data_IF_930819188217
#
_entry.id   IF_930819188217
#
_cell.length_a   1.000
_cell.length_b   1.000
_cell.length_c   1.000
_cell.angle_alpha   90.00
_cell.angle_beta   90.00
_cell.angle_gamma   90.00
#
_symmetry.space_group_name_H-M   'P 1'
#
loop_
_entity.id
_entity.type
_entity.pdbx_description
1 polymer ?
#
# COMPACT_ATOMS: atom_id res chain seq x y z
N UNK A 1 6.83 7.34 25.67
CA UNK A 1 5.63 6.97 25.68
C UNK A 1 5.11 7.51 26.71
N UNK A 2 3.95 7.86 26.35
CA UNK A 2 2.89 8.36 27.28
C UNK A 2 2.47 7.67 28.69
N UNK A 3 2.55 7.70 29.38
CA UNK A 3 2.33 6.96 30.72
C UNK A 3 0.54 6.93 30.82
N UNK A 4 0.25 8.26 30.67
CA UNK A 4 -1.20 7.86 30.52
C UNK A 4 -2.00 7.02 29.89
N UNK A 5 -1.11 7.39 28.42
CA UNK A 5 -2.03 5.97 27.57
C UNK A 5 -1.86 4.86 27.92
N UNK A 6 -1.10 4.56 28.38
CA UNK A 6 -0.15 3.18 29.14
C UNK A 6 -1.28 2.67 30.11
N UNK A 7 -1.74 3.13 31.22
CA UNK A 7 -2.34 3.18 32.15
C UNK A 7 -3.67 3.00 31.87
N UNK A 8 -4.06 3.59 30.78
CA UNK A 8 -5.62 3.85 30.72
C UNK A 8 -5.87 2.51 29.86
N UNK A 9 -4.71 1.81 28.87
CA UNK A 9 -4.89 0.94 28.06
C UNK A 9 -4.72 -0.48 28.73
N UNK A 10 -4.21 -0.53 30.26
CA UNK A 10 -3.86 -1.87 31.14
C UNK A 10 -5.65 -2.09 31.99
N UNK A 11 -6.49 -0.75 31.60
CA UNK A 11 -7.79 -0.97 32.56
C UNK A 11 -8.54 -1.52 31.77
N UNK A 12 -8.00 -2.15 29.88
CA UNK A 12 -9.35 -2.40 29.54
C UNK A 12 -9.80 -4.08 30.01
N UNK A 13 -11.18 -4.66 29.58
CA UNK A 13 -11.49 -5.99 30.20
C UNK A 13 -10.08 -7.19 29.06
N UNK A 14 -10.35 -5.93 27.62
CA UNK A 14 -9.54 -7.03 26.89
C UNK A 14 -9.11 -5.93 25.62
N UNK A 15 -7.83 -6.23 25.15
CA UNK A 15 -7.15 -5.56 24.07
C UNK A 15 -6.84 -6.66 22.85
N UNK A 16 -7.19 -6.05 22.17
CA UNK A 16 -7.85 -6.01 20.50
C UNK A 16 -6.41 -5.71 19.57
N UNK A 17 -5.63 -6.70 19.08
CA UNK A 17 -4.36 -5.90 17.73
C UNK A 17 -5.18 -6.29 16.56
N UNK A 18 -4.92 -5.90 15.15
CA UNK A 18 -5.95 -6.35 13.92
C UNK A 18 -4.91 -6.89 13.49
N UNK A 19 -3.65 -7.30 14.08
CA UNK A 19 -2.54 -8.43 13.40
C UNK A 19 -1.46 -9.07 14.47
N UNK A 20 -0.64 -10.17 14.22
CA UNK A 20 0.67 -10.26 14.93
C UNK A 20 1.75 -9.45 14.80
N UNK A 21 1.86 -8.82 14.09
CA UNK A 21 2.61 -7.73 13.70
C UNK A 21 2.51 -6.35 14.92
N UNK A 22 1.13 -5.80 15.02
CA UNK A 22 0.82 -4.75 15.82
C UNK A 22 0.54 -5.37 17.36
N UNK A 23 0.08 -6.81 17.31
CA UNK A 23 0.29 -6.77 18.78
C UNK A 23 2.09 -6.98 19.29
N UNK A 24 2.57 -7.51 18.18
CA UNK A 24 4.25 -7.66 18.88
C UNK A 24 4.53 -6.33 18.96
N UNK A 25 4.72 -5.21 18.36
CA UNK A 25 4.82 -4.01 18.47
C UNK A 25 3.69 -3.33 19.90
N UNK A 26 3.13 -3.11 19.97
CA UNK A 26 2.34 -3.02 21.30
C UNK A 26 3.12 -3.84 22.60
N UNK A 27 3.37 -4.69 22.54
CA UNK A 27 4.30 -5.69 23.74
C UNK A 27 5.78 -5.03 23.84
N UNK A 28 6.30 -4.65 22.92
CA UNK A 28 7.13 -3.88 22.54
C UNK A 28 7.22 -2.56 23.66
N UNK A 29 6.38 -1.64 22.82
CA UNK A 29 5.80 -0.12 23.37
C UNK A 29 5.14 -0.13 24.68
N UNK A 30 4.75 -1.10 25.48
CA UNK A 30 4.01 -0.92 26.60
C UNK A 30 4.10 -2.02 27.55
N UNK A 31 5.43 -2.03 27.84
CA UNK A 31 6.08 -3.05 28.60
C UNK A 31 5.70 -3.63 30.18
N UNK A 32 4.74 -2.48 30.63
CA UNK A 32 3.90 -3.09 31.93
C UNK A 32 2.44 -3.59 31.63
N UNK A 33 1.88 -3.81 30.77
CA UNK A 33 0.98 -4.38 29.99
C UNK A 33 1.53 -6.19 29.90
N UNK A 34 1.24 -6.43 30.81
CA UNK A 34 1.62 -8.07 30.70
C UNK A 34 0.32 -9.73 29.59
N UNK A 35 -1.02 -8.68 29.32
CA UNK A 35 -1.77 -9.22 28.87
C UNK A 35 -1.88 -9.19 27.06
N UNK A 36 -1.65 -10.14 26.48
CA UNK A 36 -1.28 -10.02 24.87
C UNK A 36 -2.22 -10.02 24.54
N UNK A 37 -2.49 -8.98 23.32
CA UNK A 37 -3.54 -8.67 22.96
C UNK A 37 -4.17 -9.92 21.95
N UNK A 38 -5.15 -9.83 21.82
CA UNK A 38 -5.93 -10.77 21.16
C UNK A 38 -5.93 -10.41 19.38
N UNK A 39 -5.55 -11.18 18.60
CA UNK A 39 -5.74 -10.74 17.14
C UNK A 39 -6.64 -10.93 16.60
N UNK A 40 -7.50 -10.48 15.98
CA UNK A 40 -8.82 -9.65 15.45
C UNK A 40 -8.22 -9.13 14.25
N UNK A 41 -8.11 -9.69 12.78
CA UNK A 41 -8.09 -9.65 11.45
C UNK A 41 -9.32 -8.66 11.17
N UNK A 42 -9.17 -7.64 10.58
CA UNK A 42 -10.00 -6.58 9.88
C UNK A 42 -10.85 -7.70 8.86
N UNK A 43 -12.42 -7.47 8.76
CA UNK A 43 -12.82 -8.08 7.77
C UNK A 43 -12.95 -7.13 6.73
N UNK A 44 -13.10 -8.35 5.41
CA UNK A 44 -13.60 -7.75 4.33
C UNK A 44 -14.97 -7.90 3.68
N UNK A 45 -15.97 -7.01 3.34
CA UNK A 45 -16.91 -7.16 2.99
C UNK A 45 -17.02 -7.61 1.41
N UNK A 46 -16.54 -8.88 1.69
CA UNK A 46 -17.02 -9.22 0.20
C UNK A 46 -17.64 -8.93 -0.98
N UNK A 47 -19.28 -8.67 -0.69
CA UNK A 47 -19.95 -7.95 -1.78
C UNK A 47 -20.06 -6.83 -2.03
N UNK A 48 -19.11 -6.07 -1.45
CA UNK A 48 -18.52 -4.88 -1.78
C UNK A 48 -17.51 -5.00 -2.95
N UNK A 49 -16.90 -6.38 -3.27
CA UNK A 49 -15.99 -6.67 -4.64
C UNK A 49 -16.78 -7.02 -5.30
N UNK A 50 -17.94 -7.55 -5.88
CA UNK A 50 -18.29 -8.42 -6.39
C UNK A 50 -18.54 -7.42 -7.46
N UNK A 51 -18.11 -7.91 -8.69
CA UNK A 51 -18.07 -7.12 -10.32
C UNK A 51 -19.92 -6.43 -10.69
N UNK A 52 -20.16 -4.97 -10.81
CA UNK A 52 -21.33 -4.38 -11.20
C UNK A 52 -21.91 -4.83 -12.49
N UNK A 53 -22.61 -4.89 -13.25
CA UNK A 53 -22.99 -4.57 -14.07
C UNK A 53 -22.46 -3.41 -15.27
N UNK A 54 -22.04 -3.66 -16.77
CA UNK A 54 -21.49 -2.40 -17.03
C UNK A 54 -20.28 -1.86 -16.32
N UNK A 55 -19.27 -2.17 -15.50
CA UNK A 55 -18.53 -1.67 -14.69
C UNK A 55 -17.60 -1.18 -15.43
N UNK A 56 -16.89 -2.34 -16.62
CA UNK A 56 -16.16 -2.34 -18.04
C UNK A 56 -16.16 -1.05 -18.88
N UNK A 57 -17.47 -0.65 -18.99
CA UNK A 57 -17.48 0.84 -19.86
C UNK A 57 -17.51 2.14 -18.93
N UNK A 58 -16.81 1.75 -17.35
CA UNK A 58 -16.36 2.92 -16.67
C UNK A 58 -15.36 3.76 -17.48
N UNK A 59 -15.84 5.27 -17.83
CA UNK A 59 -14.12 5.69 -18.35
C UNK A 59 -13.35 5.52 -18.06
N UNK A 60 -12.84 5.88 -16.61
CA UNK A 60 -12.50 5.53 -15.52
C UNK A 60 -11.55 4.45 -15.71
N UNK A 61 -11.92 3.66 -15.82
CA UNK A 61 -11.64 2.08 -16.01
C UNK A 61 -11.29 2.07 -17.52
N UNK A 62 -11.34 2.60 -18.40
CA UNK A 62 -11.56 2.35 -19.65
C UNK A 62 -9.95 3.34 -19.68
N UNK A 63 -9.41 4.52 -19.34
CA UNK A 63 -8.52 5.26 -19.10
C UNK A 63 -7.11 4.27 -18.46
N UNK A 64 -7.63 3.32 -17.33
CA UNK A 64 -6.38 2.41 -17.50
C UNK A 64 -6.58 1.06 -18.15
N UNK A 65 -7.53 0.82 -19.04
CA UNK A 65 -7.72 -0.63 -19.64
C UNK A 65 -6.66 -1.00 -20.66
N UNK A 66 -5.91 -1.45 -20.20
CA UNK A 66 -4.99 -2.13 -20.91
C UNK A 66 -4.12 -3.77 -21.54
N UNK A 67 -4.40 -4.11 -22.61
CA UNK A 67 -3.49 -5.34 -22.82
C UNK A 67 -1.88 -5.83 -22.18
N UNK A 68 -1.31 -4.51 -21.85
CA UNK A 68 -0.14 -4.79 -21.55
C UNK A 68 -0.26 -5.30 -20.50
N UNK A 69 0.62 -6.22 -19.52
CA UNK A 69 0.98 -6.68 -18.24
C UNK A 69 1.25 -5.38 -17.22
N UNK A 70 0.54 -5.18 -16.21
CA UNK A 70 0.09 -4.60 -15.68
C UNK A 70 0.39 -4.88 -14.07
N UNK A 71 1.83 -4.22 -13.23
CA UNK A 71 1.74 -4.05 -12.17
C UNK A 71 1.00 -3.07 -11.29
N UNK A 72 0.18 -3.10 -10.57
CA UNK A 72 -0.40 -2.06 -10.06
C UNK A 72 -0.60 -1.82 -8.68
N UNK A 73 -0.21 -0.62 -8.12
CA UNK A 73 0.28 -0.59 -7.06
C UNK A 73 -1.64 0.40 -5.91
N UNK A 74 -1.73 0.02 -5.06
CA UNK A 74 -3.29 0.97 -4.75
C UNK A 74 -2.49 1.61 -3.34
N UNK A 75 -2.25 2.58 -2.80
CA UNK A 75 -2.08 2.97 -2.04
C UNK A 75 -2.33 4.66 -2.18
N UNK A 76 -2.49 5.18 -0.61
CA UNK A 76 -2.47 6.96 -0.30
C UNK A 76 -1.15 7.17 -0.92
N UNK A 77 -0.51 8.51 -1.15
CA UNK A 77 0.64 9.15 -1.93
C UNK A 77 1.06 9.37 -0.16
N UNK A 78 1.59 8.59 0.80
CA UNK A 78 2.36 8.94 1.84
C UNK A 78 3.99 8.34 2.00
N UNK A 79 4.92 9.01 2.07
CA UNK A 79 6.06 8.81 2.12
C UNK A 79 6.74 7.50 2.63
N UNK A 80 5.70 6.26 4.33
CA UNK A 80 5.98 5.20 4.74
C UNK A 80 5.67 4.76 4.06
N UNK A 81 4.65 4.56 3.01
CA UNK A 81 4.53 3.73 2.01
C UNK A 81 6.11 3.35 1.13
N UNK A 82 6.51 3.89 1.16
CA UNK A 82 7.88 3.59 0.26
C UNK A 82 7.48 2.98 -1.46
N UNK A 83 6.97 4.14 -2.26
CA UNK A 83 6.46 3.66 -3.31
C UNK A 83 7.58 4.04 -4.25
N UNK A 84 8.56 4.71 -3.80
CA UNK A 84 9.77 4.62 -4.79
C UNK A 84 10.12 3.58 -4.53
N UNK A 85 10.41 2.50 -3.70
CA UNK A 85 11.19 1.37 -4.02
C UNK A 85 10.60 -0.02 -5.42
N UNK A 86 8.91 0.13 -5.47
CA UNK A 86 8.46 -0.35 -6.80
C UNK A 86 9.08 0.20 -8.28
N UNK A 87 9.00 1.56 -8.21
CA UNK A 87 9.36 2.76 -9.06
C UNK A 87 10.82 1.94 -9.63
N UNK A 88 11.86 1.84 -8.31
CA UNK A 88 12.88 1.17 -8.88
C UNK A 88 13.22 -0.25 -9.23
N UNK A 89 12.58 -0.47 -8.24
CA UNK A 89 12.27 -2.40 -8.48
C UNK A 89 12.13 -2.46 -9.96
N UNK A 90 11.03 -1.52 -10.33
CA UNK A 90 10.13 -1.64 -12.03
C UNK A 90 11.83 -1.58 -12.73
N UNK A 91 12.57 -0.24 -12.74
CA UNK A 91 13.29 -0.14 -13.48
C UNK A 91 14.43 -0.81 -13.68
N UNK A 92 14.83 -2.04 -12.38
CA UNK A 92 15.50 -2.43 -12.66
C UNK A 92 15.47 -4.22 -13.56
N UNK A 93 13.78 -4.46 -13.30
CA UNK A 93 13.24 -5.07 -13.79
C UNK A 93 13.77 -5.30 -15.42
N UNK A 94 12.87 -3.95 -15.79
CA UNK A 94 13.07 -3.48 -17.43
C UNK A 94 14.44 -3.86 -17.67
N UNK A 95 15.51 -3.43 -17.10
CA UNK A 95 16.87 -3.48 -17.41
C UNK A 95 17.44 -4.97 -17.40
N UNK A 96 17.20 -5.74 -16.68
CA UNK A 96 17.39 -6.92 -16.57
C UNK A 96 16.39 -8.11 -18.10
N UNK A 97 15.19 -7.78 -18.41
CA UNK A 97 14.36 -8.51 -19.19
C UNK A 97 15.17 -7.69 -20.34
N UNK A 98 15.91 -6.51 -21.06
CA UNK A 98 16.56 -6.17 -21.81
C UNK A 98 17.87 -6.94 -22.37
N UNK A 99 18.37 -7.10 -21.11
CA UNK A 99 19.58 -7.99 -21.70
C UNK A 99 19.20 -9.59 -21.60
N UNK A 100 18.90 -10.35 -20.82
CA UNK A 100 18.65 -11.71 -20.99
C UNK A 100 17.70 -12.07 -22.39
N UNK A 101 17.14 -11.27 -22.85
CA UNK A 101 16.02 -11.31 -24.35
C UNK A 101 14.67 -12.10 -23.88
N UNK A 102 14.36 -11.68 -22.61
CA UNK A 102 13.28 -12.78 -22.03
C UNK A 102 11.94 -12.58 -22.81
N UNK A 103 10.91 -12.48 -22.80
CA UNK A 103 9.25 -12.48 -23.69
C UNK A 103 9.13 -10.94 -23.71
N UNK A 104 8.74 -11.03 -25.00
CA UNK A 104 8.20 -9.77 -25.63
C UNK A 104 6.85 -9.22 -24.71
N UNK A 105 6.31 -10.32 -24.24
CA UNK A 105 5.37 -9.51 -22.89
C UNK A 105 5.71 -8.92 -21.90
N UNK A 106 7.03 -8.72 -21.45
CA UNK A 106 7.35 -8.31 -20.19
C UNK A 106 8.21 -7.36 -20.48
N UNK A 107 8.42 -6.51 -21.78
CA UNK A 107 9.35 -6.02 -21.98
C UNK A 107 8.03 -4.63 -22.26
N UNK A 108 7.03 -5.05 -22.68
CA UNK A 108 6.04 -4.02 -22.79
C UNK A 108 4.82 -4.24 -21.52
N UNK A 109 5.81 -4.55 -20.52
CA UNK A 109 5.06 -4.51 -19.06
C UNK A 109 4.93 -2.83 -18.51
N UNK A 110 3.97 -2.05 -17.46
CA UNK A 110 3.92 -1.42 -17.04
C UNK A 110 3.91 -1.41 -15.59
N UNK A 111 3.98 -0.18 -14.78
CA UNK A 111 3.86 0.32 -13.27
C UNK A 111 3.04 1.00 -13.55
N UNK A 112 1.75 0.68 -12.60
CA UNK A 112 0.53 1.53 -12.55
C UNK A 112 0.66 2.09 -10.50
N UNK A 113 0.94 3.53 -10.36
CA UNK A 113 0.87 3.83 -8.93
C UNK A 113 -0.49 4.56 -8.81
N UNK A 114 -1.05 3.79 -8.23
CA UNK A 114 -2.79 4.99 -7.67
C UNK A 114 -3.36 4.41 -6.71
N UNK A 115 -4.35 5.31 -6.20
CA UNK A 115 -4.74 5.61 -5.11
C UNK A 115 -5.28 6.94 -4.85
N UNK A 116 -5.58 6.87 -3.16
CA UNK A 116 -5.87 8.43 -2.42
C UNK A 116 -5.07 9.55 -2.66
N UNK A 117 -4.91 10.06 -2.99
CA UNK A 117 -4.33 11.90 -3.48
C UNK A 117 -5.16 12.95 -2.50
N UNK A 118 -4.93 13.63 -1.77
CA UNK A 118 -5.51 15.00 -1.25
C UNK A 118 -4.74 15.59 -1.41
N UNK A 119 -5.04 17.09 -2.33
CA UNK A 119 -4.42 18.13 -2.50
C UNK A 119 -4.22 19.00 -1.35
N UNK A 120 -5.01 18.87 -0.14
CA UNK A 120 -4.65 19.52 0.78
C UNK A 120 -3.65 18.85 2.01
N UNK A 121 -3.03 17.74 1.67
CA UNK A 121 -2.43 17.19 2.42
C UNK A 121 -1.18 17.35 1.68
N UNK A 122 -0.25 17.81 2.69
CA UNK A 122 1.54 18.57 1.79
C UNK A 122 2.14 16.97 1.65
N UNK A 123 2.06 15.80 2.99
CA UNK A 123 2.80 14.78 2.33
C UNK A 123 2.14 13.77 0.98
N UNK A 124 1.33 14.16 0.77
CA UNK A 124 0.72 13.40 -0.77
C UNK A 124 1.03 14.38 -1.48
N UNK A 125 1.25 15.84 -1.64
CA UNK A 125 1.42 16.37 -2.99
C UNK A 125 2.88 16.48 -3.08
N UNK A 126 3.50 16.05 -1.96
CA UNK A 126 5.42 15.87 -1.99
C UNK A 126 5.48 14.82 -2.45
N UNK A 127 5.13 13.69 -1.71
CA UNK A 127 5.30 12.59 -2.26
C UNK A 127 5.29 11.89 -3.51
N UNK A 128 3.91 12.88 -4.28
CA UNK A 128 3.51 12.53 -5.55
C UNK A 128 4.35 13.19 -6.55
N UNK A 129 5.00 14.77 -6.22
CA UNK A 129 6.39 14.89 -6.91
C UNK A 129 7.52 14.41 -6.71
N UNK A 130 7.88 13.52 -5.99
CA UNK A 130 9.04 13.18 -5.72
C UNK A 130 8.80 11.75 -6.91
N UNK A 131 7.73 11.26 -6.23
CA UNK A 131 7.61 9.45 -7.19
C UNK A 131 7.81 10.10 -8.90
N UNK A 132 7.55 11.45 -8.95
CA UNK A 132 7.09 12.01 -10.66
C UNK A 132 8.99 11.81 -10.97
N UNK A 133 9.59 12.63 -10.36
CA UNK A 133 10.51 13.46 -10.84
C UNK A 133 11.82 11.95 -10.44
N UNK A 134 11.55 10.75 -9.61
CA UNK A 134 12.11 9.53 -9.53
C UNK A 134 11.44 8.81 -10.77
N UNK A 135 10.43 8.84 -11.38
CA UNK A 135 9.97 8.11 -12.39
C UNK A 135 10.89 8.57 -13.95
N UNK A 136 10.92 9.61 -14.18
CA UNK A 136 11.43 10.44 -15.09
C UNK A 136 13.08 10.42 -14.98
N UNK A 137 13.18 9.84 -14.03
CA UNK A 137 14.55 9.92 -13.98
C UNK A 137 15.41 7.92 -14.81
N UNK A 138 14.29 7.05 -14.62
CA UNK A 138 14.08 5.83 -15.67
C UNK A 138 13.95 5.80 -16.66
#
# INVERSE_FOLDING_TARGET
MDWLEEVTTRNADAILANSKFTAGVFQAYFPSIRQTPTVVYPGINLAAYEPQPGSVDDPDILQVSSDRPTLLSLNRFEKKKNIGLAIEAFACLRQRLDKDGLTERFQNSRLVIAGGYDPRVADNTQTLASLKALADKH
#
